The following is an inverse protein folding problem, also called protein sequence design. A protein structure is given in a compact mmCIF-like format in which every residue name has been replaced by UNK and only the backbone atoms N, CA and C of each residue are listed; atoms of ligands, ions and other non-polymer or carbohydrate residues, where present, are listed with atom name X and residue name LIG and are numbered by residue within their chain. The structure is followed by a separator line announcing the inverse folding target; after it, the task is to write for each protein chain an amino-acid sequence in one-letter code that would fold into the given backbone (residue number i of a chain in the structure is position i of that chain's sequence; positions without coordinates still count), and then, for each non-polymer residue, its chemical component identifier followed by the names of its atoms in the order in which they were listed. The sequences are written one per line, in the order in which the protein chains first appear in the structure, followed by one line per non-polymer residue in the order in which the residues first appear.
data_IF_277329640968
#
_entry.id   IF_277329640968
#
_cell.length_a   1.000
_cell.length_b   1.000
_cell.length_c   1.000
_cell.angle_alpha   90.00
_cell.angle_beta   90.00
_cell.angle_gamma   90.00
#
_symmetry.space_group_name_H-M   'P 1'
#
loop_
_entity.id
_entity.type
_entity.pdbx_description
1 polymer ?
#
# COMPACT_ATOMS: atom_id res chain seq x y z
N UNK A 1 34.33 -2.55 15.83
CA UNK A 1 33.59 -0.91 15.55
C UNK A 1 32.21 -0.67 14.80
N UNK A 2 31.75 0.25 14.87
CA UNK A 2 30.10 -0.16 15.05
C UNK A 2 29.70 -0.34 13.43
N UNK A 3 28.68 -1.08 13.14
CA UNK A 3 27.85 -1.08 11.87
C UNK A 3 27.36 0.26 11.35
N UNK A 4 27.32 0.83 10.37
CA UNK A 4 26.51 1.78 9.91
C UNK A 4 25.94 0.96 8.76
N UNK A 5 24.91 0.27 9.43
CA UNK A 5 23.86 0.58 8.63
C UNK A 5 22.92 1.05 8.05
N UNK A 6 23.65 1.98 7.22
CA UNK A 6 22.92 3.01 6.42
C UNK A 6 21.43 2.77 5.71
N UNK A 7 20.37 2.38 6.88
CA UNK A 7 19.29 2.22 6.42
C UNK A 7 18.46 3.18 5.62
N UNK A 8 18.41 3.42 4.46
CA UNK A 8 18.03 4.39 3.50
C UNK A 8 16.79 5.12 4.00
N UNK A 9 16.79 6.69 4.46
CA UNK A 9 15.83 6.92 5.34
C UNK A 9 14.76 7.01 4.03
N UNK A 10 13.35 6.62 5.08
CA UNK A 10 11.98 6.11 4.22
C UNK A 10 11.74 7.74 3.91
N UNK A 11 11.35 8.13 2.87
CA UNK A 11 10.94 8.97 2.26
C UNK A 11 9.84 9.78 2.86
N UNK A 12 10.51 11.07 3.19
CA UNK A 12 9.90 11.86 4.41
C UNK A 12 8.60 12.50 3.95
N UNK A 13 7.89 12.73 3.11
CA UNK A 13 6.67 12.85 2.41
C UNK A 13 6.16 12.22 1.55
N UNK A 14 4.86 12.75 1.32
CA UNK A 14 3.54 11.84 0.55
C UNK A 14 3.75 11.79 -0.68
N UNK A 15 4.34 13.50 -1.04
CA UNK A 15 3.98 13.59 -2.49
C UNK A 15 5.13 12.75 -3.37
N UNK A 16 6.41 12.23 -2.99
CA UNK A 16 7.38 11.09 -3.43
C UNK A 16 7.15 9.85 -3.02
N UNK A 17 6.44 9.72 -2.46
CA UNK A 17 5.98 7.87 -1.87
C UNK A 17 5.42 8.45 -3.68
N UNK A 18 3.82 9.42 -3.67
CA UNK A 18 3.14 8.88 -5.03
C UNK A 18 4.16 9.27 -6.22
N UNK A 19 5.02 9.86 -6.01
CA UNK A 19 6.01 9.93 -7.64
C UNK A 19 6.44 8.45 -7.63
N UNK A 20 7.13 7.57 -6.75
CA UNK A 20 7.57 6.54 -6.65
C UNK A 20 6.19 5.05 -6.89
N UNK A 21 5.07 5.52 -6.52
CA UNK A 21 4.24 4.62 -7.11
C UNK A 21 3.55 4.55 -8.44
N UNK A 22 3.42 5.70 -8.70
CA UNK A 22 3.25 6.38 -10.16
C UNK A 22 4.35 5.58 -11.66
N UNK A 23 5.38 6.04 -10.92
CA UNK A 23 6.21 5.19 -12.14
C UNK A 23 5.73 3.73 -12.28
N UNK A 24 5.97 2.58 -10.91
CA UNK A 24 6.01 1.31 -11.22
C UNK A 24 4.44 0.67 -11.67
N UNK A 25 3.30 1.43 -12.20
CA UNK A 25 1.88 1.07 -12.52
C UNK A 25 2.32 0.98 -13.77
N UNK A 26 2.94 1.43 -14.76
CA UNK A 26 2.65 1.25 -16.44
C UNK A 26 3.19 0.55 -17.06
N UNK A 27 3.74 -1.16 -15.90
CA UNK A 27 4.22 -2.03 -16.96
C UNK A 27 3.11 -3.23 -17.12
N UNK A 28 2.43 -2.98 -15.89
CA UNK A 28 1.73 -4.33 -15.32
C UNK A 28 0.10 -4.85 -16.04
N UNK A 29 0.49 -4.67 -17.72
CA UNK A 29 -0.65 -4.73 -18.63
C UNK A 29 -1.04 -6.47 -18.98
N UNK A 30 -0.34 -7.20 -18.44
CA UNK A 30 -0.49 -8.73 -18.56
C UNK A 30 -1.45 -9.60 -17.75
N UNK A 31 -2.61 -10.47 -18.43
CA UNK A 31 -2.79 -11.48 -17.75
C UNK A 31 -1.93 -12.80 -17.03
N UNK A 32 -1.36 -12.64 -16.81
CA UNK A 32 -0.25 -13.27 -15.94
C UNK A 32 -0.62 -13.25 -14.70
N UNK A 33 -0.29 -14.49 -14.08
CA UNK A 33 -0.10 -14.65 -12.69
C UNK A 33 0.94 -13.88 -11.78
N UNK A 34 2.10 -13.80 -12.49
CA UNK A 34 3.28 -12.94 -11.91
C UNK A 34 2.57 -11.07 -12.09
N UNK A 35 1.85 -10.70 -12.73
CA UNK A 35 1.04 -9.68 -12.73
C UNK A 35 -0.01 -9.22 -11.31
N UNK A 36 -0.73 -10.15 -11.69
CA UNK A 36 -1.82 -10.51 -10.67
C UNK A 36 -0.88 -10.74 -9.06
N UNK A 37 0.02 -11.33 -9.45
CA UNK A 37 0.93 -10.98 -7.86
C UNK A 37 1.78 -10.33 -7.33
N UNK A 38 2.20 -9.10 -8.63
CA UNK A 38 2.80 -8.04 -8.62
C UNK A 38 1.82 -7.09 -8.18
N UNK A 39 0.65 -7.10 -8.46
CA UNK A 39 -0.20 -6.00 -8.35
C UNK A 39 -0.80 -6.22 -7.00
N UNK A 40 -0.70 -7.58 -6.24
CA UNK A 40 -1.54 -7.96 -5.05
C UNK A 40 -0.58 -7.39 -3.85
N UNK A 41 1.41 -7.34 -4.08
CA UNK A 41 1.93 -7.12 -3.69
C UNK A 41 1.93 -5.19 -3.81
N UNK A 42 1.64 -4.84 -4.48
CA UNK A 42 1.28 -3.37 -4.53
C UNK A 42 0.04 -2.53 -3.53
N UNK A 43 -1.10 -3.31 -3.76
CA UNK A 43 -2.04 -2.92 -3.22
C UNK A 43 -1.78 -3.69 -1.32
N UNK A 44 -0.99 -4.62 -1.17
CA UNK A 44 -0.75 -4.32 0.62
C UNK A 44 0.49 -3.80 0.75
N UNK A 45 1.13 -2.84 0.07
CA UNK A 45 1.98 -1.80 0.31
C UNK A 45 1.44 -0.94 0.61
N UNK A 46 0.77 -0.29 -0.25
CA UNK A 46 -0.27 0.63 -0.49
C UNK A 46 -1.16 0.93 0.88
N UNK A 47 -1.78 -0.41 1.41
CA UNK A 47 -3.22 -0.45 2.75
C UNK A 47 -1.93 -0.37 3.80
N UNK A 48 -0.61 -1.25 3.95
CA UNK A 48 0.44 -0.54 4.87
C UNK A 48 0.32 0.46 5.10
N UNK A 49 1.01 1.49 4.17
CA UNK A 49 1.14 2.88 4.27
C UNK A 49 0.13 3.59 4.49
N UNK A 50 -1.10 3.46 4.50
CA UNK A 50 -2.46 3.86 4.46
C UNK A 50 -2.87 3.47 6.05
N UNK A 51 -2.31 2.38 6.55
CA UNK A 51 -2.69 2.23 8.00
C UNK A 51 -1.60 3.32 8.52
N UNK A 52 -0.27 3.18 8.22
CA UNK A 52 0.73 4.17 9.06
C UNK A 52 0.20 5.31 9.09
N UNK A 53 -0.32 6.33 8.42
CA UNK A 53 -0.59 7.64 7.81
C UNK A 53 -2.16 7.94 8.99
N UNK A 54 -3.35 6.47 8.70
CA UNK A 54 -4.69 6.75 9.52
C UNK A 54 -3.78 7.08 11.13
N UNK A 55 -2.41 5.83 11.41
CA UNK A 55 -2.10 5.81 12.94
C UNK A 55 -1.52 7.49 13.11
N UNK A 56 -0.60 8.25 12.58
CA UNK A 56 0.01 8.89 12.34
C UNK A 56 -1.10 10.46 12.41
N UNK A 57 -2.32 10.24 11.49
CA UNK A 57 -3.28 11.23 11.53
C UNK A 57 -3.94 11.58 12.74
N UNK A 58 -4.57 9.95 13.34
CA UNK A 58 -5.02 9.68 14.29
C UNK A 58 -4.22 10.46 15.89
N UNK A 59 -3.15 10.55 15.74
CA UNK A 59 -2.03 10.58 17.47
C UNK A 59 -2.24 12.15 17.14
N UNK A 60 -2.68 13.00 15.72
CA UNK A 60 -2.22 14.47 15.53
C UNK A 60 -3.09 15.41 17.09
N UNK A 61 -2.94 15.86 17.88
CA UNK A 61 -4.11 16.47 19.26
C UNK A 61 -5.08 17.09 18.06
N UNK A 62 -4.55 18.10 17.11
CA UNK A 62 -5.89 18.38 16.06
C UNK A 62 -6.43 17.63 14.81
N UNK A 63 -6.44 16.53 14.92
CA UNK A 63 -6.61 15.66 13.42
C UNK A 63 -7.92 16.38 13.07
N UNK A 64 -8.70 16.29 11.77
CA UNK A 64 -9.73 16.58 11.10
C UNK A 64 -10.10 14.72 10.80
N UNK A 65 -11.32 14.69 11.76
CA UNK A 65 -12.08 13.51 11.89
C UNK A 65 -12.66 13.49 10.39
N UNK A 66 -13.36 14.25 9.64
CA UNK A 66 -13.45 13.57 8.27
C UNK A 66 -12.38 13.10 7.27
N UNK A 67 -11.44 13.78 7.29
CA UNK A 67 -9.74 13.22 6.89
C UNK A 67 -9.49 12.18 7.68
N UNK A 68 -9.71 11.73 8.75
CA UNK A 68 -9.31 10.25 9.48
C UNK A 68 -10.76 9.31 8.74
N UNK A 69 -11.58 9.44 8.17
CA UNK A 69 -12.61 9.08 7.82
C UNK A 69 -12.58 8.82 6.68
N UNK A 70 -12.21 9.37 5.66
CA UNK A 70 -11.83 9.17 4.14
C UNK A 70 -10.76 8.37 3.98
N UNK A 71 -9.73 8.53 4.87
CA UNK A 71 -8.32 7.42 4.91
C UNK A 71 -8.98 6.26 5.24
N UNK A 72 -9.28 6.17 6.29
CA UNK A 72 -10.37 4.46 6.89
C UNK A 72 -11.32 4.04 5.60
N UNK A 73 -11.84 4.34 5.01
CA UNK A 73 -12.87 4.47 3.55
C UNK A 73 -11.81 4.05 2.85
N UNK A 74 -10.97 4.67 2.12
CA UNK A 74 -9.98 4.11 1.47
C UNK A 74 -9.00 2.88 1.70
N UNK A 75 -8.74 2.60 2.75
CA UNK A 75 -8.16 1.45 3.77
C UNK A 75 -9.19 -0.20 3.30
N UNK A 76 -10.12 0.27 3.46
CA UNK A 76 -11.18 -0.39 3.27
C UNK A 76 -11.57 -1.06 2.35
N UNK A 77 -11.66 0.39 1.12
CA UNK A 77 -11.76 -0.29 -0.56
C UNK A 77 -10.22 -0.92 -0.86
N UNK A 78 -9.28 -0.82 -0.54
CA UNK A 78 -7.88 -1.62 -0.84
C UNK A 78 -8.09 -2.72 -0.28
N UNK A 79 -8.60 -2.74 0.84
CA UNK A 79 -8.74 -4.37 1.61
C UNK A 79 -9.82 -5.33 0.70
N UNK A 80 -10.61 -4.51 0.41
CA UNK A 80 -11.56 -5.43 -0.85
C UNK A 80 -11.49 -5.76 -2.16
N UNK A 81 -9.85 -4.71 -2.46
CA UNK A 81 -9.46 -5.20 -4.02
C UNK A 81 -8.54 -6.25 -3.45
N UNK A 82 -7.76 -6.37 -2.71
CA UNK A 82 -6.70 -6.72 -2.09
C UNK A 82 -7.49 -8.31 -2.23
N UNK A 83 -8.60 -8.75 -1.66
CA UNK A 83 -8.96 -9.61 -1.10
C UNK A 83 -9.98 -10.37 -2.41
N UNK A 84 -9.84 -9.44 -3.22
CA UNK A 84 -10.76 -9.88 -4.90
C UNK A 84 -9.72 -10.55 -5.62
N UNK A 85 -7.99 -10.06 -5.39
CA UNK A 85 -7.17 -10.03 -5.97
C UNK A 85 -6.56 -11.34 -5.68
N UNK A 86 -6.73 -11.56 -4.48
CA UNK A 86 -6.42 -12.85 -3.33
C UNK A 86 -7.76 -13.90 -3.95
N UNK A 87 -8.89 -13.95 -3.91
CA UNK A 87 -9.65 -15.09 -4.39
C UNK A 87 -9.55 -15.31 -5.94
N UNK A 88 -9.11 -14.23 -6.93
CA UNK A 88 -8.57 -14.64 -8.32
C UNK A 88 -7.29 -15.40 -8.66
N UNK A 89 -6.79 -15.05 -7.45
CA UNK A 89 -5.07 -16.07 -7.26
C UNK A 89 -5.18 -17.30 -6.67
N UNK A 90 -6.06 -17.48 -5.68
CA UNK A 90 -6.91 -18.71 -4.48
C UNK A 90 -7.42 -20.07 -5.45
N UNK A 91 -7.74 -20.09 -6.80
CA UNK A 91 -7.59 -21.28 -7.59
C UNK A 91 -6.83 -21.61 -7.57
N UNK A 92 -5.14 -21.47 -7.73
CA UNK A 92 -4.01 -21.82 -8.21
C UNK A 92 -3.49 -22.38 -6.90
N UNK A 93 -3.56 -22.22 -4.97
CA UNK A 93 -2.82 -21.87 -4.25
C UNK A 93 -3.51 -23.17 -3.00
N UNK A 94 -4.40 -23.70 -3.60
CA UNK A 94 -5.06 -24.80 -3.14
C UNK A 94 -5.28 -25.93 -3.60
N UNK A 95 -4.02 -26.28 -4.36
CA UNK A 95 -4.51 -27.76 -5.14
C UNK A 95 -2.72 -28.18 -4.76
#
# INVERSE_FOLDING_TARGET
MAREDDGGKPPDNVVEVARFFSARESGLSGANEDALQARLALLMQEHSDLDAAITALGAAPSHDPLALARLKKKKLQLKDMIQKLKDQLTPDIIA
#
